data_IF_868936715304
#
_entry.id   IF_868936715304
#
_cell.length_a   1.000
_cell.length_b   1.000
_cell.length_c   1.000
_cell.angle_alpha   90.00
_cell.angle_beta   90.00
_cell.angle_gamma   90.00
#
_symmetry.space_group_name_H-M   'P 1'
#
loop_
_entity.id
_entity.type
_entity.pdbx_description
1 polymer ?
#
# COMPACT_ATOMS: atom_id res chain seq x y z
N UNK A 1 3.46 -17.03 22.29
CA UNK A 1 4.44 -16.81 23.10
C UNK A 1 3.94 -15.01 23.22
N UNK A 2 3.65 -15.01 24.55
CA UNK A 2 3.50 -13.63 24.48
C UNK A 2 4.56 -13.08 24.21
N UNK A 3 4.52 -11.73 23.82
CA UNK A 3 6.19 -11.19 23.71
C UNK A 3 5.92 -9.77 24.45
N UNK A 4 7.12 -9.66 24.65
CA UNK A 4 7.75 -8.39 25.47
C UNK A 4 7.49 -7.44 24.19
N UNK A 5 7.11 -7.72 23.13
CA UNK A 5 6.22 -6.79 22.26
C UNK A 5 4.79 -6.09 23.05
N UNK A 6 4.38 -6.74 24.01
CA UNK A 6 3.25 -6.64 24.15
C UNK A 6 2.51 -4.96 23.92
N UNK A 7 3.57 -3.96 24.11
CA UNK A 7 3.47 -2.46 24.07
C UNK A 7 2.93 -2.16 22.58
N UNK A 8 3.27 -3.22 21.61
CA UNK A 8 3.62 -2.58 20.41
C UNK A 8 2.10 -2.74 20.18
N UNK A 9 1.03 -1.88 19.13
CA UNK A 9 -0.05 -1.58 18.71
C UNK A 9 -0.16 -1.85 17.21
N UNK A 10 -0.27 -3.12 16.81
CA UNK A 10 -0.35 -2.78 14.96
C UNK A 10 -1.85 -2.03 14.86
N UNK A 11 -1.53 -1.53 13.45
CA UNK A 11 -2.81 -1.04 13.10
C UNK A 11 -3.63 -1.49 12.54
N UNK A 12 -5.30 -1.87 12.49
CA UNK A 12 -6.21 -2.55 12.47
C UNK A 12 -6.48 -3.05 11.01
N UNK A 13 -6.12 -2.33 10.16
CA UNK A 13 -6.38 -2.04 9.04
C UNK A 13 -5.40 -1.29 7.86
N UNK A 14 -5.15 -1.55 6.79
CA UNK A 14 -4.40 -0.32 6.05
C UNK A 14 -5.97 -0.80 4.41
N UNK A 15 -6.03 0.73 4.15
CA UNK A 15 -6.65 0.90 2.74
C UNK A 15 -5.76 0.93 1.92
N UNK A 16 -5.76 0.01 0.77
CA UNK A 16 -4.48 0.41 -0.56
C UNK A 16 -5.58 1.10 -1.42
N UNK A 17 -5.47 2.58 -2.02
CA UNK A 17 -6.28 3.12 -3.24
C UNK A 17 -5.34 3.21 -4.51
N UNK A 18 -5.88 3.10 -5.20
CA UNK A 18 -4.95 3.27 -6.99
C UNK A 18 -5.16 4.12 -7.68
N UNK A 19 -4.35 5.07 -7.04
CA UNK A 19 -4.78 6.59 -7.06
C UNK A 19 -4.08 7.40 -8.46
N UNK A 20 -3.14 6.69 -9.00
CA UNK A 20 -2.68 7.15 -10.59
C UNK A 20 -2.64 6.08 -11.26
N UNK A 21 -2.44 6.30 -12.31
CA UNK A 21 -2.24 5.33 -13.42
C UNK A 21 -1.92 5.43 -14.79
N UNK A 22 -0.64 6.46 -14.66
CA UNK A 22 -0.07 7.26 -15.79
C UNK A 22 0.16 6.30 -16.71
N UNK A 23 0.17 6.75 -18.34
CA UNK A 23 0.60 6.16 -19.23
C UNK A 23 1.89 5.95 -19.55
N UNK A 24 2.49 4.69 -21.04
CA UNK A 24 3.90 5.22 -20.78
C UNK A 24 3.99 5.59 -22.32
N UNK A 25 5.01 5.68 -22.84
CA UNK A 25 5.43 6.19 -24.40
C UNK A 25 4.01 5.70 -25.31
N UNK A 26 4.01 4.64 -25.27
CA UNK A 26 2.85 3.88 -25.88
C UNK A 26 1.65 4.07 -25.86
N UNK A 27 1.17 5.07 -25.03
CA UNK A 27 -0.13 5.21 -24.61
C UNK A 27 -1.07 4.33 -23.47
N UNK A 28 -0.37 3.20 -23.02
CA UNK A 28 -0.68 2.57 -22.35
C UNK A 28 -0.66 2.62 -21.18
N UNK A 29 -1.74 2.26 -20.10
CA UNK A 29 -1.57 2.42 -18.70
C UNK A 29 -1.59 0.91 -18.13
N UNK A 30 -1.64 0.87 -16.40
CA UNK A 30 -2.03 -0.31 -15.90
C UNK A 30 -2.74 -1.13 -16.73
N UNK A 31 -2.33 -2.49 -16.77
CA UNK A 31 -3.50 -3.57 -17.34
C UNK A 31 -4.19 -4.58 -15.55
N UNK A 32 -3.63 -4.41 -14.89
CA UNK A 32 -3.75 -4.80 -13.86
C UNK A 32 -4.98 -4.28 -12.93
N UNK A 33 -4.87 -3.06 -13.09
CA UNK A 33 -5.58 -1.81 -11.96
C UNK A 33 -6.08 -0.61 -12.13
N UNK A 34 -6.91 -0.24 -12.01
CA UNK A 34 -7.62 0.78 -12.72
C UNK A 34 -7.82 2.44 -11.23
N UNK A 35 -7.57 3.18 -12.14
CA UNK A 35 -7.91 4.53 -10.67
C UNK A 35 -9.26 4.31 -9.90
N UNK A 36 -9.53 4.52 -8.41
CA UNK A 36 -10.25 4.02 -8.10
C UNK A 36 -9.79 3.20 -7.18
N UNK A 37 -9.73 1.90 -7.73
CA UNK A 37 -9.84 0.44 -6.78
C UNK A 37 -9.01 0.66 -5.68
N UNK A 38 -10.41 0.42 -4.76
CA UNK A 38 -9.65 0.15 -2.68
C UNK A 38 -9.63 -1.36 -2.89
N UNK A 39 -8.35 -1.32 -2.06
CA UNK A 39 -8.24 -2.90 -1.87
C UNK A 39 -8.25 -2.74 -0.03
N UNK A 40 -8.57 -3.67 0.70
CA UNK A 40 -8.44 -3.47 2.42
C UNK A 40 -7.37 -4.66 2.90
N UNK A 41 -6.53 -4.88 3.64
CA UNK A 41 -5.71 -5.41 3.47
C UNK A 41 -5.45 -5.34 5.33
N UNK A 42 -5.24 -6.56 6.04
CA UNK A 42 -5.20 -7.02 7.42
C UNK A 42 -4.00 -7.27 7.69
N UNK A 43 -2.80 -7.25 7.35
CA UNK A 43 -1.38 -7.57 7.51
C UNK A 43 -1.31 -9.05 7.76
N UNK A 44 -2.49 -9.99 6.97
CA UNK A 44 -2.26 -11.49 6.94
C UNK A 44 -2.35 -12.14 5.58
N UNK A 45 -3.11 -11.84 4.96
CA UNK A 45 -3.46 -12.06 3.44
C UNK A 45 -3.28 -10.96 2.11
N UNK A 46 -2.77 -11.42 1.27
CA UNK A 46 -2.43 -10.66 0.20
C UNK A 46 -3.60 -10.17 -0.71
N UNK A 47 -4.25 -9.19 0.01
CA UNK A 47 -5.56 -8.65 -1.34
C UNK A 47 -5.48 -9.48 -2.48
N UNK A 48 -7.47 -10.26 -2.52
CA UNK A 48 -7.45 -10.87 -4.03
C UNK A 48 -7.46 -9.79 -5.16
N UNK A 49 -6.93 -10.20 -6.40
CA UNK A 49 -6.52 -9.75 -7.33
C UNK A 49 -6.21 -8.21 -7.61
N UNK A 50 -5.24 -8.42 -6.61
CA UNK A 50 -4.10 -7.32 -6.80
C UNK A 50 -2.60 -7.79 -7.53
N UNK A 51 -2.32 -6.90 -8.19
CA UNK A 51 -0.80 -7.03 -8.72
C UNK A 51 0.32 -7.93 -8.00
N UNK A 52 0.81 -9.11 -8.14
CA UNK A 52 1.66 -9.76 -7.28
C UNK A 52 2.74 -8.64 -7.64
N UNK A 53 3.43 -8.25 -8.91
CA UNK A 53 4.79 -7.15 -8.83
C UNK A 53 4.50 -5.79 -8.12
N UNK A 54 3.34 -5.13 -8.03
CA UNK A 54 3.01 -4.31 -6.97
C UNK A 54 2.75 -4.63 -5.50
N UNK A 55 2.07 -5.51 -4.99
CA UNK A 55 2.29 -6.20 -3.85
C UNK A 55 4.06 -6.06 -3.33
N UNK A 56 4.77 -6.38 -4.53
CA UNK A 56 5.80 -7.20 -3.84
C UNK A 56 6.41 -5.65 -3.74
N UNK A 57 6.16 -4.36 -3.97
CA UNK A 57 6.92 -3.19 -4.22
C UNK A 57 6.10 -2.47 -3.00
N UNK A 58 4.92 -2.61 -2.79
CA UNK A 58 4.14 -2.37 -1.57
C UNK A 58 4.50 -2.97 -0.30
N UNK A 59 4.63 -4.15 -0.35
CA UNK A 59 5.21 -4.97 0.91
C UNK A 59 6.05 -4.33 2.25
N UNK A 60 7.49 -3.44 1.56
CA UNK A 60 7.68 -3.50 2.67
C UNK A 60 7.66 -1.93 3.34
N UNK A 61 6.45 -1.34 2.69
CA UNK A 61 6.41 -0.02 3.03
C UNK A 61 4.85 -0.18 3.97
N UNK A 62 4.10 -1.44 3.78
CA UNK A 62 3.11 -1.27 4.46
C UNK A 62 4.07 -2.16 5.99
N UNK A 63 4.74 -2.50 6.08
CA UNK A 63 5.79 -2.88 7.19
C UNK A 63 5.83 -2.06 8.51
N UNK A 64 6.67 -0.75 7.22
CA UNK A 64 6.93 0.02 7.98
C UNK A 64 5.30 1.24 8.71
N UNK A 65 4.51 1.12 8.27
CA UNK A 65 2.84 1.20 8.67
C UNK A 65 2.61 0.47 9.56
N UNK A 66 2.70 -0.74 9.23
CA UNK A 66 2.43 -2.20 10.47
C UNK A 66 2.85 -1.74 11.81
N UNK A 67 4.35 -1.54 11.71
CA UNK A 67 5.32 -1.46 12.73
C UNK A 67 5.24 0.11 13.38
N UNK A 68 3.94 1.09 12.97
CA UNK A 68 3.85 2.74 13.49
C UNK A 68 4.66 3.02 12.81
N UNK A 69 5.57 3.33 12.18
CA UNK A 69 6.05 3.78 11.99
C UNK A 69 6.27 4.88 10.60
N UNK A 70 6.76 6.23 9.86
CA UNK A 70 6.51 6.30 8.97
C UNK A 70 7.58 6.96 7.92
N UNK A 71 7.00 7.36 6.59
CA UNK A 71 8.82 7.48 6.02
C UNK A 71 8.88 9.86 6.46
N UNK A 72 10.45 9.63 6.00
CA UNK A 72 10.06 11.22 6.49
C UNK A 72 9.76 12.04 5.58
N UNK A 73 9.05 11.45 4.15
CA UNK A 73 9.30 12.25 2.95
C UNK A 73 7.24 12.24 3.24
N UNK A 74 6.69 12.02 3.89
CA UNK A 74 5.23 11.30 4.28
C UNK A 74 4.83 12.82 5.01
N UNK A 75 3.49 13.30 4.07
CA UNK A 75 3.18 14.59 4.98
C UNK A 75 2.04 14.54 6.34
N UNK A 76 1.70 13.31 6.20
CA UNK A 76 0.31 12.85 6.83
C UNK A 76 0.89 11.21 7.70
N UNK A 77 0.65 11.43 9.03
CA UNK A 77 0.42 10.48 9.78
C UNK A 77 -0.29 9.39 9.38
N UNK A 78 -0.43 8.05 8.95
CA UNK A 78 -0.63 6.96 8.65
C UNK A 78 -0.81 6.95 6.92
N UNK A 79 -0.53 7.72 6.31
CA UNK A 79 -0.89 7.98 5.19
C UNK A 79 0.62 7.82 4.38
N UNK A 80 1.28 6.77 2.95
CA UNK A 80 2.03 6.90 2.41
C UNK A 80 1.70 6.68 1.36
N UNK A 81 2.49 6.64 0.14
CA UNK A 81 2.62 6.23 -1.53
C UNK A 81 3.58 5.97 -1.86
N UNK A 82 3.37 4.51 -2.70
CA UNK A 82 4.24 3.92 -3.71
C UNK A 82 3.70 3.31 -4.21
N UNK A 83 4.60 3.25 -5.43
CA UNK A 83 4.59 3.11 -7.00
C UNK A 83 5.04 1.79 -7.03
N UNK A 84 4.13 1.02 -8.52
CA UNK A 84 4.61 -0.33 -8.93
C UNK A 84 5.95 -0.06 -9.15
N UNK A 85 6.77 -1.37 -9.64
CA UNK A 85 8.13 -1.24 -10.30
C UNK A 85 8.04 -0.97 -11.52
N UNK A 86 7.32 -0.49 -12.18
CA UNK A 86 7.17 -0.40 -13.83
C UNK A 86 7.60 0.66 -14.14
N UNK A 87 8.81 0.85 -14.70
CA UNK A 87 9.42 2.53 -14.42
C UNK A 87 8.81 3.26 -15.99
N UNK A 88 8.15 2.59 -16.58
CA UNK A 88 7.38 3.19 -17.85
C UNK A 88 5.91 3.75 -17.95
N UNK A 89 5.33 3.12 -16.71
CA UNK A 89 3.81 3.22 -16.33
C UNK A 89 3.60 2.77 -15.21
N UNK A 90 4.30 3.16 -14.05
CA UNK A 90 4.15 3.47 -12.87
C UNK A 90 2.78 3.27 -11.98
N UNK A 91 1.67 2.82 -11.21
CA UNK A 91 0.73 2.99 -10.80
C UNK A 91 1.30 3.38 -9.56
N UNK A 92 0.46 4.21 -9.10
CA UNK A 92 1.22 4.93 -7.58
C UNK A 92 -0.39 4.66 -6.98
N UNK A 93 -0.08 3.75 -5.60
CA UNK A 93 -0.93 3.47 -4.60
C UNK A 93 -0.94 4.41 -3.98
N UNK A 94 -2.02 4.90 -3.27
CA UNK A 94 -1.80 5.53 -1.59
C UNK A 94 -2.42 4.75 -0.57
N UNK A 95 -1.77 4.39 0.30
CA UNK A 95 -1.59 3.37 1.61
C UNK A 95 -2.28 3.95 2.69
N UNK A 96 -3.26 4.49 3.24
CA UNK A 96 -3.84 4.60 4.72
C UNK A 96 -3.92 3.88 5.43
N UNK A 97 -3.69 4.10 6.88
CA UNK A 97 -4.28 3.04 8.04
C UNK A 97 -5.52 3.63 8.30
N UNK A 98 -6.39 2.33 9.07
CA UNK A 98 -7.56 3.34 9.63
C UNK A 98 -8.24 2.49 10.52
N UNK A 99 -9.04 2.37 11.53
CA UNK A 99 -9.39 1.75 12.42
C UNK A 99 -11.03 1.45 12.08
N UNK A 100 -10.79 0.31 12.38
CA UNK A 100 -12.61 -0.54 12.20
C UNK A 100 -13.47 -0.87 13.62
N UNK A 101 -14.52 0.05 13.78
CA UNK A 101 -15.07 0.21 14.61
C UNK A 101 -16.13 -1.19 15.19
#
# INVERSE_FOLDING_TARGET
>A
MDREYGTFQKPKKVRIVVEKCPKNEAGRACHCHEVGQVFTFDFEQCPQDFCAAAFHSLWPQLRVLELGGRHPWDSQEGVTRVACPDPGKPTIFRIETYEED
#
